data_IF_651393347637
#
_entry.id   IF_651393347637
#
_cell.length_a   1.000
_cell.length_b   1.000
_cell.length_c   1.000
_cell.angle_alpha   90.00
_cell.angle_beta   90.00
_cell.angle_gamma   90.00
#
_symmetry.space_group_name_H-M   'P 1'
#
loop_
_entity.id
_entity.type
_entity.pdbx_description
1 polymer ?
#
# COMPACT_ATOMS: atom_id res chain seq x y z
N UNK A 1 45.73 7.61 38.73
CA UNK A 1 45.52 6.42 38.40
C UNK A 1 44.36 7.35 37.76
N UNK A 2 44.47 7.12 36.31
CA UNK A 2 43.20 8.00 36.10
C UNK A 2 42.29 6.56 34.84
N UNK A 3 41.32 6.45 35.12
CA UNK A 3 40.45 5.45 34.63
C UNK A 3 40.51 5.52 33.35
N UNK A 4 40.56 5.56 32.14
CA UNK A 4 40.29 5.15 31.01
C UNK A 4 38.63 4.69 31.03
N UNK A 5 37.45 5.26 30.63
CA UNK A 5 36.33 4.99 30.12
C UNK A 5 36.34 4.92 29.17
N UNK A 6 36.48 4.13 27.79
CA UNK A 6 36.03 3.87 26.96
C UNK A 6 34.89 3.26 26.84
N UNK A 7 34.21 4.26 26.44
CA UNK A 7 32.37 4.09 25.76
C UNK A 7 32.26 3.93 24.52
N UNK A 8 32.43 2.99 23.40
CA UNK A 8 32.38 2.65 22.32
C UNK A 8 31.99 1.35 22.45
N UNK A 9 30.14 1.74 22.74
CA UNK A 9 29.53 0.39 22.06
C UNK A 9 28.49 0.27 21.38
N UNK A 10 28.72 0.65 20.18
CA UNK A 10 28.46 0.62 18.80
C UNK A 10 26.62 0.46 19.05
N UNK A 11 25.71 1.24 18.48
CA UNK A 11 24.55 1.07 18.13
C UNK A 11 24.71 0.01 16.70
N UNK A 12 23.79 -0.84 17.11
CA UNK A 12 23.56 -1.77 15.83
C UNK A 12 22.97 -0.91 14.79
N UNK A 13 23.70 -0.79 13.58
CA UNK A 13 23.32 -0.25 12.27
C UNK A 13 21.71 -0.95 11.85
N UNK A 14 21.16 -0.07 12.07
CA UNK A 14 19.42 -0.07 11.90
C UNK A 14 19.06 -0.81 10.74
N UNK A 15 20.28 -1.09 9.68
CA UNK A 15 19.79 -0.91 8.45
C UNK A 15 19.97 -2.13 7.69
N UNK A 16 20.40 -3.51 8.55
CA UNK A 16 20.43 -4.66 7.86
C UNK A 16 20.01 -6.04 8.45
N UNK A 17 18.91 -5.52 9.46
CA UNK A 17 17.72 -6.71 9.62
C UNK A 17 16.95 -6.60 8.52
N UNK A 18 16.41 -7.45 7.86
CA UNK A 18 15.09 -7.80 6.92
C UNK A 18 13.64 -7.98 8.32
N UNK A 19 12.83 -7.21 7.87
CA UNK A 19 11.91 -6.87 8.05
C UNK A 19 11.10 -8.31 9.14
N UNK A 20 10.55 -7.35 10.17
CA UNK A 20 9.56 -9.09 10.87
C UNK A 20 8.90 -9.56 10.42
N UNK A 21 8.86 -11.13 10.63
CA UNK A 21 7.78 -12.14 10.22
C UNK A 21 6.31 -11.61 9.50
N UNK A 22 5.73 -10.71 10.58
CA UNK A 22 4.91 -10.18 10.90
C UNK A 22 4.53 -8.84 9.59
N UNK A 23 5.55 -8.21 9.53
CA UNK A 23 5.63 -7.09 8.43
C UNK A 23 5.37 -7.99 6.71
N UNK A 24 6.89 -9.00 6.69
CA UNK A 24 6.86 -9.81 5.94
C UNK A 24 5.48 -10.55 5.02
N UNK A 25 4.73 -11.15 6.17
CA UNK A 25 3.18 -11.78 6.45
C UNK A 25 2.39 -10.86 5.53
N UNK A 26 2.80 -9.10 5.75
CA UNK A 26 1.46 -8.23 5.13
C UNK A 26 1.68 -8.34 4.06
N UNK A 27 3.02 -7.79 3.92
CA UNK A 27 3.59 -7.87 2.08
C UNK A 27 3.19 -8.55 1.28
N UNK A 28 3.60 -10.15 1.98
CA UNK A 28 3.24 -11.31 1.04
C UNK A 28 1.38 -11.29 0.75
N UNK A 29 0.64 -10.64 1.46
CA UNK A 29 -0.53 -10.69 1.40
C UNK A 29 -1.17 -10.10 0.03
N UNK A 30 -0.54 -8.91 0.56
CA UNK A 30 -0.77 -7.50 -0.62
C UNK A 30 -0.14 -8.19 -1.82
N UNK A 31 1.13 -9.14 -2.08
CA UNK A 31 1.17 -9.17 -3.24
C UNK A 31 0.47 -10.23 -3.85
N UNK A 32 -0.31 -10.88 -2.85
CA UNK A 32 -0.97 -12.24 -3.43
C UNK A 32 -2.46 -11.35 -4.29
N UNK A 33 -3.24 -10.37 -3.51
CA UNK A 33 -3.95 -9.70 -3.52
C UNK A 33 -3.61 -9.08 -4.86
N UNK A 34 -2.60 -8.67 -5.08
CA UNK A 34 -2.12 -7.53 -6.52
C UNK A 34 -2.59 -9.05 -7.51
N UNK A 35 -1.36 -10.12 -7.16
CA UNK A 35 -1.57 -10.94 -8.61
C UNK A 35 -2.92 -12.00 -9.12
N UNK A 36 -3.75 -11.54 -8.03
CA UNK A 36 -4.97 -12.29 -7.70
C UNK A 36 -6.34 -11.46 -8.85
N UNK A 37 -5.44 -9.88 -8.62
CA UNK A 37 -6.29 -8.81 -9.44
C UNK A 37 -5.69 -8.88 -11.12
N UNK A 38 -4.72 -9.36 -11.23
CA UNK A 38 -3.60 -9.35 -12.43
C UNK A 38 -4.26 -10.10 -13.44
N UNK A 39 -5.14 -11.52 -12.74
CA UNK A 39 -5.10 -13.06 -13.31
C UNK A 39 -7.36 -12.48 -13.72
N UNK A 40 -7.95 -11.82 -12.50
CA UNK A 40 -8.89 -11.39 -12.51
C UNK A 40 -9.08 -10.77 -14.26
N UNK A 41 -8.13 -9.64 -14.26
CA UNK A 41 -8.10 -8.24 -14.83
C UNK A 41 -7.72 -8.82 -16.17
N UNK A 42 -6.71 -10.31 -16.57
CA UNK A 42 -6.31 -10.88 -17.74
C UNK A 42 -5.32 -9.26 -18.28
N UNK A 43 -4.53 -8.55 -17.22
CA UNK A 43 -3.52 -7.41 -17.17
C UNK A 43 -2.25 -7.60 -16.17
N UNK A 44 -0.95 -7.25 -16.80
CA UNK A 44 0.10 -7.40 -15.68
C UNK A 44 0.00 -6.44 -15.06
N UNK A 45 -0.48 -6.49 -13.99
CA UNK A 45 -0.59 -5.80 -12.75
C UNK A 45 0.57 -5.67 -11.42
N UNK A 46 1.59 -4.69 -11.98
CA UNK A 46 2.65 -4.19 -10.59
C UNK A 46 2.43 -3.19 -9.84
N UNK A 47 2.82 -2.62 -8.59
CA UNK A 47 3.72 -2.04 -8.33
C UNK A 47 3.97 -0.53 -8.49
N UNK A 48 3.35 0.44 -8.37
CA UNK A 48 4.44 1.94 -8.63
C UNK A 48 5.02 2.12 -8.14
N UNK A 49 6.01 2.87 -8.50
CA UNK A 49 7.36 3.00 -7.36
C UNK A 49 6.43 3.75 -6.32
N UNK A 50 5.63 4.61 -6.23
CA UNK A 50 4.89 5.46 -4.92
C UNK A 50 4.37 4.06 -4.54
N UNK A 51 3.86 3.32 -4.62
CA UNK A 51 3.07 2.25 -4.12
C UNK A 51 4.09 1.63 -3.06
N UNK A 52 5.10 1.39 -3.92
CA UNK A 52 6.61 0.61 -3.50
C UNK A 52 6.96 1.40 -2.15
N UNK A 53 7.17 2.72 -2.01
CA UNK A 53 7.68 3.22 -1.05
C UNK A 53 6.35 3.16 0.03
N UNK A 54 4.95 3.37 -0.47
CA UNK A 54 4.32 2.93 0.49
C UNK A 54 4.28 1.80 1.27
N UNK A 55 4.67 0.85 0.86
CA UNK A 55 4.78 -0.62 0.83
C UNK A 55 5.63 -0.62 2.18
N UNK A 56 7.07 -0.54 2.10
CA UNK A 56 8.15 -0.08 2.68
C UNK A 56 7.85 0.74 4.15
N UNK A 57 7.33 2.03 3.96
CA UNK A 57 6.58 2.81 5.49
C UNK A 57 5.71 2.14 6.08
N UNK A 58 4.61 0.91 5.73
CA UNK A 58 4.02 -0.01 6.22
C UNK A 58 5.10 -0.75 6.77
N UNK A 59 5.54 -1.72 6.14
CA UNK A 59 6.56 -2.41 6.64
C UNK A 59 7.42 -1.97 8.23
N UNK A 60 8.02 -0.75 8.03
CA UNK A 60 8.79 0.01 8.73
C UNK A 60 7.86 -0.05 10.21
N UNK A 61 6.18 0.34 9.92
CA UNK A 61 5.78 1.15 11.05
C UNK A 61 5.32 -0.27 11.49
N UNK A 62 4.93 -1.94 10.83
CA UNK A 62 4.78 -2.60 11.63
C UNK A 62 5.76 -3.41 12.35
N UNK A 63 7.07 -3.19 11.80
CA UNK A 63 8.44 -3.43 12.46
C UNK A 63 8.71 -2.80 13.98
N UNK A 64 8.30 -1.55 14.03
CA UNK A 64 8.10 -1.01 15.21
C UNK A 64 6.83 -1.08 16.34
N UNK A 65 5.69 -1.36 15.46
CA UNK A 65 4.75 -2.02 16.18
C UNK A 65 5.03 -3.16 16.74
N UNK A 66 5.50 -4.28 16.36
CA UNK A 66 6.15 -5.07 16.83
C UNK A 66 7.11 -5.24 18.07
N UNK A 67 8.83 -4.29 17.87
CA UNK A 67 9.24 -4.15 19.03
C UNK A 67 8.51 -3.48 20.36
N UNK A 68 7.81 -2.35 20.26
CA UNK A 68 7.15 -1.81 21.29
C UNK A 68 6.08 -2.80 21.68
N UNK A 69 5.46 -3.81 21.11
CA UNK A 69 4.83 -4.65 21.53
C UNK A 69 5.67 -5.28 22.40
N UNK A 70 6.37 -6.07 21.92
CA UNK A 70 7.67 -6.76 22.86
C UNK A 70 8.09 -5.93 23.85
N UNK A 71 8.39 -4.79 23.66
CA UNK A 71 8.40 -3.70 25.16
C UNK A 71 7.71 -3.39 25.90
N UNK A 72 6.17 -3.64 25.59
CA UNK A 72 5.28 -3.41 26.42
C UNK A 72 4.90 -4.59 27.30
N UNK A 73 4.96 -5.88 26.83
CA UNK A 73 4.80 -7.30 27.40
C UNK A 73 6.24 -7.53 28.83
N UNK A 74 7.01 -7.03 28.62
CA UNK A 74 8.26 -7.65 29.38
C UNK A 74 8.25 -6.04 30.69
N UNK A 75 7.98 -4.90 30.11
CA UNK A 75 7.69 -3.72 31.01
C UNK A 75 7.07 -3.88 32.50
N UNK A 76 7.53 -3.90 33.82
CA UNK A 76 7.40 -3.53 34.62
C UNK A 76 6.20 -2.27 34.91
N UNK A 77 6.87 -1.38 34.43
CA UNK A 77 6.37 0.00 34.93
C UNK A 77 5.09 0.39 34.36
N UNK A 78 4.11 0.82 35.25
CA UNK A 78 2.81 1.01 34.80
C UNK A 78 2.82 2.01 33.76
N UNK A 79 3.40 3.16 34.17
CA UNK A 79 3.48 4.71 33.58
C UNK A 79 4.15 4.17 32.16
N UNK A 80 5.08 3.93 32.10
CA UNK A 80 5.69 3.35 31.01
C UNK A 80 4.81 2.27 29.86
N UNK A 81 4.02 1.37 30.25
CA UNK A 81 3.28 0.75 30.07
C UNK A 81 1.98 1.28 29.29
N UNK A 82 1.48 2.35 30.28
CA UNK A 82 0.33 3.33 29.02
C UNK A 82 0.66 3.91 28.35
N UNK A 83 1.94 4.64 28.22
CA UNK A 83 2.93 5.34 27.35
C UNK A 83 3.31 4.49 25.81
N UNK A 84 3.44 3.62 26.34
CA UNK A 84 3.96 2.49 25.02
C UNK A 84 2.42 1.79 24.39
N UNK A 85 1.66 1.69 25.17
CA UNK A 85 -0.16 1.21 24.64
C UNK A 85 -0.59 3.01 24.15
N UNK A 86 0.08 3.40 24.57
CA UNK A 86 -0.89 4.79 23.79
C UNK A 86 0.28 4.66 21.98
N UNK A 87 1.37 4.30 21.72
CA UNK A 87 2.36 4.33 21.15
C UNK A 87 1.81 3.20 20.06
N UNK A 88 1.56 2.39 20.68
CA UNK A 88 1.08 1.28 19.42
C UNK A 88 -0.34 1.62 18.88
N UNK A 89 -1.09 2.26 19.73
CA UNK A 89 -2.40 2.66 18.57
C UNK A 89 -2.19 3.36 17.82
N UNK A 90 -0.89 4.39 18.07
CA UNK A 90 -0.81 6.14 17.12
C UNK A 90 -0.38 4.65 15.80
N UNK A 91 0.26 3.37 15.98
CA UNK A 91 1.06 3.34 14.94
C UNK A 91 -0.08 2.46 14.00
N UNK A 92 -0.89 1.39 14.62
CA UNK A 92 -2.31 0.77 14.02
C UNK A 92 -2.83 1.51 13.58
N UNK A 93 -3.48 2.96 13.81
CA UNK A 93 -3.91 3.51 13.10
C UNK A 93 -3.33 4.39 12.31
N UNK A 94 -1.83 4.61 11.91
CA UNK A 94 -1.24 4.88 10.84
C UNK A 94 -0.86 3.87 9.88
N UNK A 95 -0.95 2.50 10.21
CA UNK A 95 -0.79 1.61 9.06
C UNK A 95 -2.24 1.23 8.28
N UNK A 96 -3.45 1.51 9.74
CA UNK A 96 -4.38 1.77 8.84
C UNK A 96 -4.69 2.88 7.70
N UNK A 97 -3.94 3.82 7.76
CA UNK A 97 -4.65 5.13 6.65
C UNK A 97 -2.87 4.70 5.53
N UNK A 98 -2.08 4.40 5.75
CA UNK A 98 -1.06 4.22 4.70
C UNK A 98 -1.69 2.73 3.89
N UNK A 99 -2.35 1.56 4.25
CA UNK A 99 -3.02 0.69 3.73
C UNK A 99 -4.21 1.18 2.65
N UNK A 100 -5.10 2.41 3.36
CA UNK A 100 -5.88 2.92 2.36
C UNK A 100 -5.19 3.70 1.07
N UNK A 101 -3.96 4.20 1.16
CA UNK A 101 -3.43 4.39 -0.15
C UNK A 101 -2.56 3.34 -1.05
N UNK A 102 -2.88 2.01 -0.88
CA UNK A 102 -2.44 1.38 -1.66
C UNK A 102 -3.92 0.74 -2.35
N UNK A 103 -4.19 1.10 -3.59
CA UNK A 103 -4.98 0.64 -4.30
C UNK A 103 -5.07 -0.52 -5.30
N UNK A 104 -5.72 -1.43 -4.74
CA UNK A 104 -5.47 -2.99 -5.82
C UNK A 104 -6.41 -3.49 -6.85
N UNK A 105 -7.86 -2.31 -6.65
CA UNK A 105 -9.03 -2.38 -7.19
C UNK A 105 -8.82 -1.90 -8.64
N UNK A 106 -9.58 -2.19 -9.65
CA UNK A 106 -9.89 -1.09 -10.61
C UNK A 106 -10.31 -0.17 -10.53
N UNK A 107 -10.37 0.91 -10.82
CA UNK A 107 -11.12 2.29 -10.50
C UNK A 107 -12.58 2.24 -11.47
N UNK A 108 -13.37 2.38 -10.74
CA UNK A 108 -14.84 2.71 -11.65
C UNK A 108 -14.54 4.13 -12.40
N UNK A 109 -14.74 3.60 -14.11
CA UNK A 109 -14.62 4.93 -14.92
C UNK A 109 -15.14 6.10 -14.67
N UNK A 110 -14.41 7.27 -14.54
CA UNK A 110 -15.30 8.72 -13.91
C UNK A 110 -16.35 8.61 -14.34
N UNK A 111 -17.74 9.34 -13.33
CA UNK A 111 -18.67 8.74 -13.90
C UNK A 111 -18.87 10.41 -14.28
N UNK A 112 -19.77 10.73 -15.38
CA UNK A 112 -20.11 12.51 -15.53
C UNK A 112 -20.76 13.29 -14.71
N UNK A 113 -21.02 12.85 -13.50
CA UNK A 113 -21.66 13.40 -12.49
C UNK A 113 -20.94 13.45 -11.12
N UNK A 114 -19.54 13.55 -11.09
CA UNK A 114 -18.55 13.37 -10.56
C UNK A 114 -18.18 15.04 -10.03
N UNK A 115 -17.07 14.76 -8.96
CA UNK A 115 -17.34 16.37 -8.60
C UNK A 115 -15.60 16.56 -9.46
N UNK A 116 -15.42 17.73 -9.36
CA UNK A 116 -13.92 18.10 -10.00
C UNK A 116 -12.50 17.35 -8.71
N UNK A 117 -13.03 17.66 -7.70
CA UNK A 117 -11.78 16.85 -6.56
C UNK A 117 -12.28 15.03 -6.99
N UNK A 118 -13.32 14.77 -7.06
CA UNK A 118 -13.49 13.16 -7.38
C UNK A 118 -12.35 12.78 -8.43
N UNK A 119 -12.67 13.49 -9.62
CA UNK A 119 -12.36 13.56 -10.34
C UNK A 119 -10.85 13.16 -11.15
N UNK A 120 -9.98 14.27 -9.88
CA UNK A 120 -8.76 14.62 -10.03
C UNK A 120 -7.84 13.50 -9.18
N UNK A 121 -8.71 12.57 -7.65
CA UNK A 121 -8.50 11.56 -7.59
C UNK A 121 -8.79 10.06 -8.51
N UNK A 122 -9.80 9.92 -9.31
CA UNK A 122 -9.79 9.07 -10.21
C UNK A 122 -8.91 8.93 -11.31
N UNK A 123 -8.74 10.42 -11.79
CA UNK A 123 -7.70 10.80 -12.59
C UNK A 123 -6.10 9.75 -12.31
N UNK A 124 -5.80 10.21 -11.12
CA UNK A 124 -4.59 9.44 -10.20
C UNK A 124 -4.44 8.23 -10.54
N UNK A 125 -5.45 7.26 -9.77
CA UNK A 125 -5.88 5.83 -9.77
C UNK A 125 -5.97 5.01 -11.47
N UNK A 126 -6.50 6.20 -12.15
CA UNK A 126 -6.73 5.73 -13.93
C UNK A 126 -5.43 6.06 -14.39
N UNK A 127 -4.19 6.53 -13.90
CA UNK A 127 -2.80 6.84 -14.85
C UNK A 127 -1.72 5.59 -14.15
N UNK A 128 -2.23 4.46 -13.20
CA UNK A 128 -1.89 3.52 -13.37
C UNK A 128 -2.50 2.38 -14.47
N UNK A 129 -3.56 2.64 -14.85
CA UNK A 129 -4.04 1.99 -15.79
C UNK A 129 -4.69 2.82 -17.22
N UNK A 130 -4.18 4.04 -17.56
CA UNK A 130 -3.85 4.75 -18.74
C UNK A 130 -2.90 4.79 -19.51
N UNK A 131 -1.78 3.62 -19.28
CA UNK A 131 -1.03 3.17 -20.52
C UNK A 131 -2.17 2.39 -21.09
N UNK A 132 -3.36 2.44 -21.10
CA UNK A 132 -4.21 2.12 -21.77
C UNK A 132 -4.46 2.81 -23.10
N UNK A 133 -3.80 2.33 -24.13
CA UNK A 133 -3.79 2.68 -24.82
C UNK A 133 -5.42 3.00 -25.70
N UNK A 134 -5.63 4.20 -26.71
CA UNK A 134 -6.54 4.39 -27.19
C UNK A 134 -7.24 3.15 -28.25
N UNK A 135 -8.19 2.34 -27.91
CA UNK A 135 -8.49 1.39 -28.61
C UNK A 135 -9.90 0.74 -27.90
N UNK A 136 -10.80 1.60 -27.45
CA UNK A 136 -11.99 1.54 -27.70
C UNK A 136 -12.96 1.88 -29.32
N UNK A 137 -12.38 2.47 -29.97
CA UNK A 137 -13.26 2.37 -31.68
C UNK A 137 -13.32 0.79 -31.65
N UNK A 138 -14.64 0.40 -31.49
CA UNK A 138 -15.25 -1.16 -31.91
C UNK A 138 -16.39 -0.96 -31.89
N UNK A 139 -16.84 0.13 -33.13
CA UNK A 139 -17.33 -1.00 -34.47
C UNK A 139 -19.00 -1.13 -34.03
N UNK A 140 -19.91 -0.46 -34.14
CA UNK A 140 -21.23 -0.93 -34.57
C UNK A 140 -20.93 -1.04 -35.91
N UNK A 141 -20.53 -2.71 -36.37
CA UNK A 141 -20.77 -3.09 -37.75
C UNK A 141 -22.42 -3.74 -37.60
N UNK A 142 -22.91 -3.29 -38.55
CA UNK A 142 -24.29 -3.47 -38.84
C UNK A 142 -24.91 -3.30 -40.36
N UNK A 143 -24.15 -3.15 -41.36
CA UNK A 143 -24.60 -2.79 -42.56
C UNK A 143 -25.99 -3.83 -43.51
N UNK A 144 -26.13 -3.03 -44.10
CA UNK A 144 -27.12 -3.27 -45.04
C UNK A 144 -28.07 -3.73 -45.07
N UNK A 145 -29.64 -3.52 -45.18
CA UNK A 145 -30.25 -4.03 -46.30
C UNK A 145 -31.14 -3.14 -46.96
N UNK A 146 -30.53 -2.62 -47.92
CA UNK A 146 -31.80 -1.77 -48.86
C UNK A 146 -32.39 -2.74 -49.62
N UNK A 147 -33.64 -2.47 -50.12
CA UNK A 147 -34.39 -3.40 -51.01
C UNK A 147 -35.77 -2.24 -51.34
N UNK A 148 -35.87 -1.42 -52.16
CA UNK A 148 -37.03 -0.96 -52.47
C UNK A 148 -37.73 -1.85 -53.66
N UNK A 149 -38.69 -1.34 -53.49
CA UNK A 149 -40.19 -1.56 -54.61
C UNK A 149 -41.14 -2.87 -54.10
N UNK A 150 -42.50 -2.56 -53.95
CA UNK A 150 -43.23 -2.85 -55.10
C UNK A 150 -43.92 -1.29 -54.52
#
# INVERSE_FOLDING_TARGET
MTVTTDQNESAPDAAAAGHTKEALALLAALDAELAENSETEDEPLEWSAAERAVREMIADTVDRRVDLQSRYRVCADVQMRVKLSSEIRLLEGAIARLLKQLSTEVPDQPTAWESSTSRKASKAALTRWAGRGGRHGRAAAGALRSHGSA
#
